data_IF_764025174868
#
_entry.id   IF_764025174868
#
_cell.length_a   1.000
_cell.length_b   1.000
_cell.length_c   1.000
_cell.angle_alpha   90.00
_cell.angle_beta   90.00
_cell.angle_gamma   90.00
#
_symmetry.space_group_name_H-M   'P 1'
#
loop_
_entity.id
_entity.type
_entity.pdbx_description
1 polymer ?
#
# COMPACT_ATOMS: atom_id res chain seq x y z
N UNK A 1 18.25 4.62 13.65
CA UNK A 1 17.57 5.69 12.76
C UNK A 1 17.83 6.49 12.09
N UNK A 2 19.48 6.63 11.43
CA UNK A 2 19.86 7.52 10.67
C UNK A 2 19.42 6.49 9.39
N UNK A 3 20.03 4.88 9.31
CA UNK A 3 19.70 4.24 8.06
C UNK A 3 18.36 4.16 7.92
N UNK A 4 17.41 4.53 8.62
CA UNK A 4 15.99 3.92 8.31
C UNK A 4 15.38 5.51 7.19
N UNK A 5 15.84 7.07 8.09
CA UNK A 5 15.39 7.96 7.46
C UNK A 5 16.24 8.15 6.20
N UNK A 6 17.41 7.51 5.82
CA UNK A 6 18.42 7.81 4.93
C UNK A 6 17.76 6.89 3.89
N UNK A 7 17.32 5.57 4.05
CA UNK A 7 16.10 4.24 3.21
C UNK A 7 14.60 5.14 2.68
N UNK A 8 14.31 5.88 3.77
CA UNK A 8 12.58 6.47 3.35
C UNK A 8 13.18 7.94 2.28
N UNK A 9 14.13 8.24 2.51
CA UNK A 9 14.61 9.40 1.38
C UNK A 9 14.92 8.93 0.02
N UNK A 10 15.93 7.78 0.28
CA UNK A 10 16.34 6.81 -0.94
C UNK A 10 15.34 6.38 -1.79
N UNK A 11 14.61 6.05 -1.00
CA UNK A 11 12.82 5.11 -1.56
C UNK A 11 12.39 6.19 -2.47
N UNK A 12 11.66 7.17 -1.77
CA UNK A 12 11.31 8.12 -1.98
C UNK A 12 12.02 8.70 -3.44
N UNK A 13 12.97 9.71 -3.41
CA UNK A 13 13.77 10.08 -4.53
C UNK A 13 13.69 9.30 -5.26
N UNK A 14 13.87 7.83 -5.71
CA UNK A 14 13.93 6.87 -6.99
C UNK A 14 12.35 7.00 -6.87
N UNK A 15 11.43 6.59 -6.03
CA UNK A 15 10.24 6.33 -6.40
C UNK A 15 9.29 7.57 -6.83
N UNK A 16 9.80 8.70 -7.16
CA UNK A 16 8.82 9.73 -7.40
C UNK A 16 10.41 10.54 -8.52
N UNK A 17 11.48 10.60 -8.29
CA UNK A 17 12.47 11.41 -9.13
C UNK A 17 12.63 10.71 -10.10
N UNK A 18 12.13 9.20 -11.02
CA UNK A 18 12.52 8.88 -11.90
C UNK A 18 11.37 9.05 -12.74
N UNK A 19 11.00 9.30 -14.24
CA UNK A 19 10.24 9.01 -15.05
C UNK A 19 9.84 7.82 -15.59
N UNK A 20 8.88 6.72 -14.56
CA UNK A 20 8.71 5.68 -15.07
C UNK A 20 7.61 5.41 -15.78
N UNK A 21 6.59 6.45 -15.96
CA UNK A 21 5.81 6.36 -16.50
C UNK A 21 6.15 6.77 -18.68
N UNK A 22 7.39 7.54 -18.23
CA UNK A 22 7.90 7.43 -19.63
C UNK A 22 8.86 6.54 -20.57
N UNK A 23 8.89 5.25 -19.72
CA UNK A 23 9.10 4.10 -20.09
C UNK A 23 8.37 3.29 -20.61
N UNK A 24 8.33 2.93 -21.70
CA UNK A 24 7.42 1.88 -22.27
C UNK A 24 7.74 0.80 -22.15
N UNK A 25 7.02 -0.05 -20.92
CA UNK A 25 7.04 -1.50 -20.99
C UNK A 25 5.62 -2.16 -20.42
N UNK A 26 5.41 -3.40 -20.80
CA UNK A 26 4.34 -3.79 -20.30
C UNK A 26 4.58 -4.23 -18.72
N UNK A 27 5.40 -4.15 -17.94
CA UNK A 27 5.95 -3.98 -16.83
C UNK A 27 6.69 -2.73 -16.16
N UNK A 28 6.21 -2.45 -14.88
CA UNK A 28 6.37 -0.75 -15.05
C UNK A 28 7.63 -1.01 -13.65
N UNK A 29 8.91 -0.46 -14.33
CA UNK A 29 10.19 -0.51 -13.78
C UNK A 29 10.16 0.06 -12.14
N UNK A 30 9.17 1.12 -11.63
CA UNK A 30 8.79 0.53 -9.83
C UNK A 30 8.48 -0.17 -9.68
N UNK A 31 7.39 -1.31 -10.00
CA UNK A 31 7.59 -3.01 -9.36
C UNK A 31 8.65 -3.51 -8.96
N UNK A 32 9.71 -3.18 -10.20
CA UNK A 32 10.93 -4.01 -9.91
C UNK A 32 12.07 -3.55 -9.03
N UNK A 33 12.42 -1.84 -9.00
CA UNK A 33 12.51 -1.41 -8.38
C UNK A 33 12.07 -1.31 -6.86
N UNK A 34 10.42 -1.47 -6.29
CA UNK A 34 10.04 -1.88 -5.21
C UNK A 34 10.90 -3.08 -4.64
N UNK A 35 10.41 -4.08 -5.69
CA UNK A 35 10.99 -5.88 -5.41
C UNK A 35 12.23 -5.94 -4.56
N UNK A 36 13.32 -5.40 -5.65
CA UNK A 36 14.60 -5.05 -5.39
C UNK A 36 14.90 -4.39 -4.08
N UNK A 37 14.37 -3.48 -3.92
CA UNK A 37 14.76 -2.31 -2.91
C UNK A 37 14.41 -3.19 -1.86
N UNK A 38 13.10 -3.72 -1.72
CA UNK A 38 12.21 -4.69 -0.68
C UNK A 38 13.63 -5.91 -0.26
N UNK A 39 13.75 -6.73 -0.88
CA UNK A 39 14.80 -7.74 -1.06
C UNK A 39 16.06 -7.42 -0.49
N UNK A 40 16.55 -6.20 -0.82
CA UNK A 40 17.70 -5.96 -0.41
C UNK A 40 18.21 -5.67 0.49
N UNK A 41 17.06 -4.38 1.02
CA UNK A 41 17.32 -3.66 2.43
C UNK A 41 16.59 -5.24 3.63
N UNK A 42 16.10 -5.90 2.60
CA UNK A 42 15.19 -7.26 4.09
C UNK A 42 16.55 -8.02 4.27
N UNK A 43 17.29 -8.11 2.94
CA UNK A 43 18.67 -8.90 3.32
C UNK A 43 20.16 -8.50 3.89
N UNK A 44 19.89 -6.89 3.74
CA UNK A 44 21.11 -6.59 4.07
C UNK A 44 20.73 -6.20 6.07
N UNK A 45 19.47 -6.14 6.29
CA UNK A 45 19.39 -6.16 7.49
C UNK A 45 18.95 -7.23 8.15
N UNK A 46 18.99 -8.51 7.66
CA UNK A 46 18.38 -9.49 8.13
C UNK A 46 17.10 -9.36 8.67
N UNK A 47 16.22 -8.85 8.37
CA UNK A 47 14.91 -8.71 8.60
C UNK A 47 14.41 -10.38 8.11
N UNK A 48 13.15 -10.74 9.58
CA UNK A 48 12.86 -11.95 9.30
C UNK A 48 11.50 -12.28 8.49
N UNK A 49 11.59 -13.08 7.47
CA UNK A 49 10.92 -13.80 6.89
C UNK A 49 9.78 -14.09 7.33
N UNK A 50 8.70 -14.15 7.87
CA UNK A 50 7.49 -14.60 8.46
C UNK A 50 6.23 -15.06 7.16
N UNK A 51 6.01 -15.96 6.40
CA UNK A 51 5.40 -15.90 5.78
C UNK A 51 3.91 -16.86 6.34
N UNK A 52 3.59 -17.33 7.36
CA UNK A 52 2.87 -18.46 7.81
C UNK A 52 1.57 -17.34 8.46
N UNK A 53 0.53 -17.21 8.05
CA UNK A 53 -1.11 -16.89 8.46
C UNK A 53 -1.88 -17.85 8.36
N UNK A 54 -2.48 -17.86 9.70
CA UNK A 54 -3.72 -19.19 9.83
C UNK A 54 -5.09 -18.05 9.78
N UNK A 55 -5.94 -18.89 9.58
CA UNK A 55 -7.48 -17.67 9.54
C UNK A 55 -7.73 -18.18 10.80
N UNK A 56 -8.24 -17.33 11.79
CA UNK A 56 -8.79 -17.15 13.01
C UNK A 56 -9.99 -16.70 12.94
N UNK A 57 -10.44 -16.50 14.44
CA UNK A 57 -11.02 -15.15 14.77
C UNK A 57 -11.08 -13.96 14.52
N UNK A 58 -9.74 -13.82 14.84
CA UNK A 58 -9.01 -12.26 14.81
C UNK A 58 -8.75 -11.97 13.49
N UNK A 59 -8.07 -12.98 12.50
CA UNK A 59 -8.10 -12.44 11.18
C UNK A 59 -9.96 -12.63 9.96
N UNK A 60 -10.52 -13.01 10.66
CA UNK A 60 -11.58 -12.58 10.26
C UNK A 60 -12.38 -11.46 10.46
N UNK A 61 -11.90 -11.28 11.81
CA UNK A 61 -12.28 -9.61 12.40
C UNK A 61 -11.57 -8.91 11.42
N UNK A 62 -9.79 -8.56 11.06
CA UNK A 62 -9.62 -7.89 10.46
C UNK A 62 -9.59 -7.73 9.20
N UNK A 63 -10.30 -9.12 8.33
CA UNK A 63 -11.15 -8.83 6.69
C UNK A 63 -12.35 -8.29 6.94
N UNK A 64 -13.13 -8.18 8.38
CA UNK A 64 -14.43 -7.39 8.07
C UNK A 64 -14.28 -5.94 8.74
N UNK A 65 -13.28 -5.71 9.50
CA UNK A 65 -12.39 -4.21 9.18
C UNK A 65 -12.39 -3.72 8.13
N UNK A 66 -11.52 -4.20 7.08
CA UNK A 66 -11.16 -4.09 5.38
C UNK A 66 -12.18 -3.45 4.87
N UNK A 67 -13.22 -4.99 4.57
CA UNK A 67 -14.68 -4.81 4.25
C UNK A 67 -15.26 -3.49 4.69
N UNK A 68 -15.40 -2.94 5.53
CA UNK A 68 -16.14 -2.04 6.20
C UNK A 68 -15.42 -0.49 5.74
N UNK A 69 -13.82 -0.25 6.05
CA UNK A 69 -13.37 0.59 4.92
C UNK A 69 -13.61 0.53 3.60
N UNK A 70 -13.77 -0.36 2.70
CA UNK A 70 -13.67 -0.27 1.32
C UNK A 70 -15.26 -0.23 1.23
N UNK A 71 -15.97 -0.47 2.07
CA UNK A 71 -17.34 0.05 1.60
C UNK A 71 -17.67 1.26 1.45
N UNK A 72 -17.24 1.72 2.83
CA UNK A 72 -17.28 3.47 3.12
C UNK A 72 -16.11 3.71 2.22
N UNK A 73 -15.38 3.60 1.56
CA UNK A 73 -14.57 4.65 0.35
C UNK A 73 -15.38 4.66 -0.36
N UNK A 74 -15.67 3.56 -1.02
CA UNK A 74 -16.49 3.26 -2.59
C UNK A 74 -17.87 3.99 -2.14
N UNK A 75 -18.65 4.10 -0.98
CA UNK A 75 -19.67 4.82 -1.04
C UNK A 75 -19.60 6.50 -0.90
N UNK A 76 -18.26 6.83 -0.36
CA UNK A 76 -18.42 7.85 -0.04
C UNK A 76 -17.62 8.27 -1.89
N UNK A 77 -16.89 7.70 -2.59
CA UNK A 77 -16.59 7.96 -4.02
C UNK A 77 -17.94 8.44 -4.62
N UNK A 78 -18.77 7.65 -4.90
CA UNK A 78 -19.76 7.66 -5.24
C UNK A 78 -20.88 8.98 -4.44
N UNK A 79 -21.18 9.09 -3.63
CA UNK A 79 -21.95 9.71 -2.75
C UNK A 79 -21.52 11.24 -3.54
N UNK A 80 -20.00 11.57 -3.60
CA UNK A 80 -19.16 12.77 -3.83
C UNK A 80 -18.64 13.41 -5.32
N UNK A 81 -19.51 11.92 -6.16
CA UNK A 81 -19.04 11.98 -7.63
C UNK A 81 -17.66 11.89 -7.78
N UNK A 82 -16.42 11.43 -7.29
CA UNK A 82 -15.20 11.72 -7.25
C UNK A 82 -14.55 10.62 -8.52
N UNK A 83 -14.06 11.57 -9.50
CA UNK A 83 -13.78 11.12 -10.81
C UNK A 83 -12.80 10.11 -10.59
N UNK A 84 -12.32 9.06 -11.21
CA UNK A 84 -11.32 7.66 -10.91
C UNK A 84 -10.54 7.66 -12.22
N UNK A 85 -9.23 7.49 -12.12
CA UNK A 85 -8.30 7.77 -12.93
C UNK A 85 -8.12 6.30 -13.52
N UNK A 86 -8.82 4.92 -12.84
CA UNK A 86 -8.60 4.16 -12.96
C UNK A 86 -8.66 3.52 -14.70
N UNK A 87 -9.51 4.30 -15.60
CA UNK A 87 -9.87 4.13 -16.79
C UNK A 87 -8.35 4.78 -17.79
N UNK A 88 -7.55 4.80 -17.09
CA UNK A 88 -6.01 5.43 -17.73
C UNK A 88 -5.50 4.15 -17.62
N UNK A 89 -5.44 3.35 -16.87
CA UNK A 89 -4.68 2.12 -16.63
C UNK A 89 -4.94 0.88 -17.23
N UNK A 90 -4.29 0.44 -18.32
CA UNK A 90 -3.95 -0.65 -18.63
C UNK A 90 -3.75 -1.82 -18.09
N UNK A 91 -4.51 -2.66 -18.55
CA UNK A 91 -4.25 -3.97 -17.24
C UNK A 91 -4.52 -4.10 -15.53
N UNK A 92 -5.48 -2.94 -15.59
CA UNK A 92 -5.78 -2.52 -13.82
C UNK A 92 -6.10 -3.56 -12.69
N UNK A 93 -6.39 -5.16 -13.39
CA UNK A 93 -6.49 -6.16 -12.51
C UNK A 93 -5.49 -6.86 -11.90
N UNK A 94 -4.25 -6.46 -12.70
CA UNK A 94 -3.02 -7.44 -12.29
C UNK A 94 -2.44 -6.11 -11.28
N UNK A 95 -2.36 -5.03 -11.99
CA UNK A 95 -1.84 -3.77 -10.91
C UNK A 95 -2.47 -3.39 -9.30
N UNK A 96 -4.42 -3.77 -9.45
CA UNK A 96 -4.46 -3.64 -8.14
C UNK A 96 -4.61 -4.71 -7.28
N UNK A 97 -4.53 -6.20 -8.30
CA UNK A 97 -4.83 -7.30 -7.64
C UNK A 97 -3.78 -8.36 -7.33
N UNK A 98 -2.71 -7.89 -7.80
CA UNK A 98 -1.17 -8.59 -7.59
C UNK A 98 -0.86 -7.87 -7.36
N UNK A 99 0.18 -6.36 -7.69
CA UNK A 99 1.19 -6.24 -7.87
C UNK A 99 1.26 -5.11 -6.93
N UNK A 100 0.36 -4.23 -6.85
CA UNK A 100 -0.56 -3.47 -5.36
C UNK A 100 0.21 -3.78 -4.08
N UNK A 101 -0.86 -5.03 -3.94
CA UNK A 101 -0.91 -5.84 -2.71
C UNK A 101 0.54 -6.40 -2.31
N UNK A 102 1.02 -6.93 -2.95
CA UNK A 102 2.59 -7.67 -2.54
C UNK A 102 3.33 -6.37 -2.44
N UNK A 103 3.82 -5.47 -3.46
CA UNK A 103 5.21 -4.91 -3.80
C UNK A 103 5.04 -3.72 -2.12
N UNK A 104 3.69 -3.25 -2.41
CA UNK A 104 3.78 -2.70 -1.39
C UNK A 104 3.63 -2.47 0.26
N UNK A 105 3.58 -3.93 0.45
CA UNK A 105 3.37 -4.24 1.51
C UNK A 105 4.55 -4.72 2.20
N UNK A 106 5.66 -5.19 0.94
CA UNK A 106 6.96 -5.73 0.82
C UNK A 106 7.88 -4.45 1.08
N UNK A 107 7.29 -3.35 1.01
CA UNK A 107 8.58 -2.17 1.02
C UNK A 107 7.72 -1.66 2.26
N UNK A 108 6.43 -1.46 3.28
CA UNK A 108 5.88 -0.88 3.73
C UNK A 108 6.39 -1.57 5.05
N UNK A 109 5.66 -2.99 5.11
CA UNK A 109 5.60 -3.73 6.07
C UNK A 109 6.70 -4.80 6.34
N UNK A 110 7.07 -5.24 5.06
CA UNK A 110 8.60 -5.47 5.62
C UNK A 110 9.63 -5.44 5.87
N UNK A 111 9.82 -4.10 4.84
CA UNK A 111 10.82 -3.51 5.19
C UNK A 111 10.77 -2.36 5.95
N UNK A 112 9.98 -1.23 6.49
CA UNK A 112 10.19 0.12 7.13
C UNK A 112 9.76 -0.45 8.16
N UNK A 113 8.76 -0.92 8.36
CA UNK A 113 7.60 -1.12 9.65
C UNK A 113 8.66 -2.17 10.64
N UNK A 114 9.48 -3.18 9.73
CA UNK A 114 9.98 -4.03 10.51
C UNK A 114 11.36 -3.33 10.82
N UNK A 115 12.09 -2.43 10.48
CA UNK A 115 13.62 -1.89 10.48
C UNK A 115 12.50 -1.14 11.95
N UNK A 116 11.70 0.10 11.53
CA UNK A 116 11.59 1.01 12.48
C UNK A 116 10.80 -0.27 14.31
N UNK A 117 10.81 -1.18 14.01
CA UNK A 117 9.89 -1.82 15.21
C UNK A 117 11.95 -2.22 15.71
N UNK A 118 12.70 -2.91 15.32
CA UNK A 118 13.76 -3.32 15.43
C UNK A 118 14.65 -2.10 16.16
N UNK A 119 14.00 -0.86 15.75
CA UNK A 119 15.46 0.48 16.35
C UNK A 119 14.52 1.21 17.36
N UNK A 120 13.16 1.56 17.27
CA UNK A 120 12.49 2.63 17.80
C UNK A 120 11.46 1.40 19.29
N UNK A 121 11.06 0.33 19.16
CA UNK A 121 10.17 -0.92 19.99
C UNK A 121 9.17 -0.15 19.80
N UNK A 122 8.32 0.95 19.83
CA UNK A 122 7.48 1.36 19.63
C UNK A 122 6.07 0.70 18.71
N UNK A 123 5.67 -0.33 19.52
CA UNK A 123 5.12 -0.85 17.93
C UNK A 123 3.39 -0.18 17.23
N UNK A 124 2.56 0.51 18.46
CA UNK A 124 2.26 1.35 17.93
C UNK A 124 2.10 2.47 16.67
N UNK A 125 3.17 3.41 17.65
CA UNK A 125 4.22 4.45 16.95
C UNK A 125 4.30 4.13 15.44
N UNK A 126 5.16 2.89 15.97
CA UNK A 126 5.76 1.95 14.36
C UNK A 126 4.63 2.78 13.31
N UNK A 127 3.71 1.40 13.35
CA UNK A 127 2.41 1.44 12.49
C UNK A 127 1.87 2.36 11.85
N UNK A 128 1.46 3.44 13.02
CA UNK A 128 1.01 4.70 12.61
C UNK A 128 2.09 5.65 11.67
N UNK A 129 3.54 5.76 11.92
CA UNK A 129 4.18 6.34 11.00
C UNK A 129 4.41 5.71 9.55
N UNK A 130 4.44 4.12 9.90
CA UNK A 130 4.51 4.05 8.37
C UNK A 130 3.21 4.00 7.59
N UNK A 131 1.76 4.25 8.19
CA UNK A 131 0.67 3.91 7.40
C UNK A 131 0.59 5.48 6.80
N UNK A 132 1.64 6.48 7.74
CA UNK A 132 1.71 7.96 7.02
C UNK A 132 2.75 7.75 5.88
N UNK A 133 3.49 6.95 5.99
CA UNK A 133 4.39 6.89 4.60
C UNK A 133 3.79 6.20 3.64
N UNK A 134 3.13 5.45 3.90
CA UNK A 134 1.82 4.60 2.84
C UNK A 134 1.51 5.67 2.18
N UNK A 135 0.24 6.16 2.90
CA UNK A 135 -0.28 7.57 2.47
C UNK A 135 0.50 8.37 1.39
N UNK A 136 1.33 9.04 2.33
CA UNK A 136 2.00 9.64 1.54
C UNK A 136 2.78 9.59 0.17
N UNK A 137 3.01 8.36 -0.07
CA UNK A 137 3.43 7.75 -1.60
C UNK A 137 2.59 8.12 -2.17
N UNK A 138 1.07 8.20 -2.66
CA UNK A 138 0.32 8.12 -3.25
C UNK A 138 0.16 9.49 -3.32
N UNK A 139 0.58 10.68 -2.86
CA UNK A 139 0.61 12.08 -2.76
C UNK A 139 1.25 11.99 -4.43
N UNK A 140 2.57 10.72 -4.79
CA UNK A 140 3.15 11.24 -6.37
C UNK A 140 2.23 11.10 -7.22
N UNK A 141 0.22 10.60 -7.39
CA UNK A 141 -0.57 11.32 -8.08
C UNK A 141 -0.10 12.48 -8.79
N UNK A 142 -0.49 13.74 -7.77
CA UNK A 142 0.10 14.86 -7.83
C UNK A 142 0.90 15.64 -9.05
N UNK A 143 1.61 14.77 -9.28
CA UNK A 143 2.91 14.89 -10.14
C UNK A 143 2.26 14.26 -11.48
N UNK A 144 1.47 13.07 -11.54
CA UNK A 144 1.65 12.27 -12.96
C UNK A 144 -0.06 12.50 -13.84
N UNK A 145 -0.74 12.72 -12.70
CA UNK A 145 -2.41 12.68 -13.04
C UNK A 145 -2.90 13.73 -13.27
N UNK A 146 -4.12 14.23 -14.35
CA UNK A 146 -4.71 15.25 -14.77
C UNK A 146 -5.02 16.04 -13.42
N UNK A 147 -5.03 17.62 -13.36
CA UNK A 147 -5.51 18.37 -12.48
C UNK A 147 -7.43 17.99 -12.10
N UNK A 148 -8.23 17.40 -12.56
CA UNK A 148 -8.94 16.94 -12.36
C UNK A 148 -9.30 15.39 -11.60
N UNK A 149 -8.29 14.48 -11.01
CA UNK A 149 -8.05 13.50 -10.42
C UNK A 149 -7.62 14.12 -9.42
N UNK A 150 -7.23 15.36 -8.40
CA UNK A 150 -7.21 16.22 -7.28
C UNK A 150 -7.77 15.32 -6.01
N UNK A 151 -9.14 15.63 -6.38
CA UNK A 151 -10.48 15.36 -5.35
C UNK A 151 -9.81 13.57 -4.78
N UNK A 152 -9.54 12.90 -6.11
CA UNK A 152 -9.61 11.44 -5.71
C UNK A 152 -8.27 11.20 -5.11
N UNK A 153 -7.15 11.95 -5.43
CA UNK A 153 -6.02 11.70 -4.35
C UNK A 153 -5.66 12.21 -3.38
N UNK A 154 -6.48 13.37 -2.74
CA UNK A 154 -6.82 13.81 -1.96
C UNK A 154 -7.79 12.88 -0.94
N UNK A 155 -8.88 12.36 -1.04
CA UNK A 155 -9.23 11.13 -1.15
C UNK A 155 -8.35 9.44 -0.51
N UNK A 156 -7.53 9.20 -1.53
CA UNK A 156 -7.15 8.14 -1.73
C UNK A 156 -5.77 8.25 -0.47
N UNK A 157 -4.83 9.60 0.16
CA UNK A 157 -4.10 9.07 1.06
C UNK A 157 -4.53 9.51 2.08
N UNK A 158 -6.50 9.64 2.58
CA UNK A 158 -7.42 9.13 3.40
C UNK A 158 -7.08 7.94 3.80
N UNK A 159 -8.08 7.56 2.60
CA UNK A 159 -8.08 5.64 3.38
C UNK A 159 -6.84 5.05 2.99
N UNK A 160 -6.04 5.36 2.28
CA UNK A 160 -4.71 4.52 2.09
C UNK A 160 -3.94 4.51 3.56
N UNK A 161 -4.22 5.80 4.45
CA UNK A 161 -3.66 5.50 5.72
C UNK A 161 -4.38 4.95 6.56
N UNK A 162 -5.82 4.64 6.38
CA UNK A 162 -6.69 4.14 7.79
C UNK A 162 -6.16 2.56 7.03
N UNK A 163 -5.90 1.96 5.77
CA UNK A 163 -5.79 0.53 5.46
C UNK A 163 -4.22 0.48 5.66
N UNK A 164 -3.84 1.49 5.78
CA UNK A 164 -1.82 0.97 6.00
C UNK A 164 -1.92 1.25 7.53
N UNK A 165 -2.76 1.70 8.48
CA UNK A 165 -2.78 1.05 10.17
C UNK A 165 -3.59 -0.35 10.27
N UNK A 166 -4.65 -0.57 9.40
CA UNK A 166 -4.99 -1.71 9.64
C UNK A 166 -3.88 -2.74 9.35
N UNK A 167 -3.06 -2.98 7.97
CA UNK A 167 -2.06 -3.61 7.54
C UNK A 167 -1.06 -3.62 8.88
N UNK A 168 -0.79 -2.81 9.20
CA UNK A 168 0.32 -2.55 9.78
C UNK A 168 -0.13 -2.73 11.55
N UNK A 169 -1.33 -2.82 12.23
CA UNK A 169 -1.46 -3.85 13.00
C UNK A 169 -1.63 -5.20 13.09
N UNK A 170 -1.96 -5.44 11.70
CA UNK A 170 -1.96 -7.02 11.08
C UNK A 170 -0.40 -7.94 10.97
N UNK A 171 0.45 -7.07 10.83
CA UNK A 171 1.81 -7.07 10.67
C UNK A 171 1.99 -7.57 12.36
N UNK A 172 1.37 -6.86 13.12
CA UNK A 172 2.34 -6.64 14.71
C UNK A 172 1.29 -8.02 15.03
N UNK A 173 0.45 -8.39 14.60
CA UNK A 173 -0.83 -9.27 15.66
C UNK A 173 -0.34 -10.64 15.29
N UNK A 174 -0.19 -10.72 13.51
CA UNK A 174 0.12 -12.32 13.35
C UNK A 174 1.29 -12.45 12.90
N UNK A 175 2.18 -11.36 12.72
CA UNK A 175 3.68 -11.76 12.67
C UNK A 175 4.21 -12.27 11.34
N UNK A 176 3.72 -11.69 10.37
CA UNK A 176 3.07 -12.20 9.27
C UNK A 176 2.98 -11.18 8.15
N UNK A 177 4.07 -11.22 7.04
CA UNK A 177 4.12 -10.32 5.74
C UNK A 177 2.75 -10.73 4.80
N UNK A 178 2.37 -11.62 5.01
CA UNK A 178 1.04 -12.59 4.11
C UNK A 178 -0.13 -11.33 4.71
N UNK A 179 -0.40 -11.65 6.03
CA UNK A 179 -1.60 -11.31 6.65
C UNK A 179 -2.14 -9.85 5.90
N UNK A 180 -0.76 -8.67 6.11
CA UNK A 180 -1.60 -7.39 5.34
C UNK A 180 -1.42 -7.67 3.65
N UNK A 181 -0.50 -8.26 3.03
CA UNK A 181 -1.03 -8.70 1.88
C UNK A 181 -2.42 -9.09 1.19
N UNK A 182 -2.92 -9.96 2.04
CA UNK A 182 -4.19 -10.66 1.58
C UNK A 182 -5.16 -9.49 1.98
N UNK A 183 -5.23 -8.84 3.18
CA UNK A 183 -6.28 -7.80 3.77
C UNK A 183 -5.99 -6.55 2.60
N UNK A 184 -4.70 -6.15 2.05
CA UNK A 184 -4.60 -5.42 0.95
C UNK A 184 -5.57 -5.48 -0.18
N UNK A 185 -5.15 -6.85 -0.76
CA UNK A 185 -5.82 -7.41 -1.54
C UNK A 185 -7.71 -7.43 -1.36
N UNK A 186 -7.72 -7.68 -0.27
CA UNK A 186 -9.26 -8.26 -0.59
C UNK A 186 -9.79 -6.54 -0.34
N UNK A 187 -9.12 -5.53 0.29
CA UNK A 187 -9.76 -3.77 -0.19
C UNK A 187 -9.72 -3.58 -1.47
N UNK A 188 -8.25 -3.79 -2.31
CA UNK A 188 -8.61 -3.44 -3.85
C UNK A 188 -9.75 -4.72 -4.52
N UNK A 189 -9.74 -5.46 -4.06
CA UNK A 189 -10.98 -6.46 -5.07
C UNK A 189 -12.09 -5.91 -4.89
N UNK A 190 -12.55 -5.24 -3.71
CA UNK A 190 -13.48 -4.73 -3.57
C UNK A 190 -14.05 -3.44 -4.20
N UNK A 191 -13.10 -2.61 -4.22
CA UNK A 191 -12.36 -1.57 -5.56
C UNK A 191 -12.60 -2.17 -6.96
N UNK A 192 -12.01 -3.25 -7.06
CA UNK A 192 -12.08 -3.83 -8.47
C UNK A 192 -13.62 -4.28 -8.83
N UNK A 193 -14.21 -5.08 -8.24
CA UNK A 193 -15.80 -5.55 -8.31
C UNK A 193 -17.01 -4.29 -8.55
N UNK A 194 -16.75 -3.37 -7.32
CA UNK A 194 -17.40 -1.64 -7.79
C UNK A 194 -17.26 -1.05 -8.67
N UNK A 195 -16.09 -0.89 -9.88
CA UNK A 195 -15.90 -0.18 -10.49
C UNK A 195 -16.36 -1.64 -12.02
N UNK A 196 -15.93 -2.97 -12.15
CA UNK A 196 -16.55 -4.27 -12.97
C UNK A 196 -18.18 -3.32 -13.42
N UNK A 197 -19.08 -3.45 -11.91
CA UNK A 197 -20.22 -3.21 -11.65
C UNK A 197 -21.06 -2.19 -11.96
N UNK A 198 -19.80 -0.98 -12.44
CA UNK A 198 -20.47 0.04 -12.86
C UNK A 198 -20.75 1.38 -11.40
N UNK A 199 -21.18 0.77 -9.93
CA UNK A 199 -21.00 1.56 -9.03
C UNK A 199 -20.27 2.65 -8.92
N UNK A 200 -19.10 2.90 -8.99
CA UNK A 200 -18.43 3.87 -8.98
C UNK A 200 -17.52 4.12 -10.59
#
# INVERSE_FOLDING_TARGET
MISFFVLVIIYFAFSWGLPWNKIPSSISFSYVFDLLFALGVSFFYRLPWKLKWHLNKQSWKAIAEVFVLAAGAIGAIWYMEIELPFRLVQNLEWHLLIFAPILEELVFRQTFQRMLIANVGGKRVTSMLVASLFAFSHLIGLMVLPVEYIPFIGFQVFYTFVLGVICGQALLRFHSVIAPICLHFVFNLSFYIALQLEII
#
